data_IF_764989936045
#
_entry.id   IF_764989936045
#
_cell.length_a   1.000
_cell.length_b   1.000
_cell.length_c   1.000
_cell.angle_alpha   90.00
_cell.angle_beta   90.00
_cell.angle_gamma   90.00
#
_symmetry.space_group_name_H-M   'P 1'
#
loop_
_entity.id
_entity.type
_entity.pdbx_description
1 polymer ?
#
# COMPACT_ATOMS: atom_id res chain seq x y z
N UNK A 1 14.58 -9.19 4.15
CA UNK A 1 13.94 -8.27 3.46
C UNK A 1 15.18 -7.69 2.50
N UNK A 2 15.04 -7.46 1.16
CA UNK A 2 15.64 -6.01 -0.15
C UNK A 2 16.34 -4.78 0.98
N UNK A 3 17.36 -4.33 0.81
CA UNK A 3 17.61 -3.10 0.99
C UNK A 3 16.96 -2.18 0.23
N UNK A 4 16.49 -2.52 -0.72
CA UNK A 4 15.26 -1.16 -1.48
C UNK A 4 14.12 -1.08 -0.94
N UNK A 5 13.55 -2.43 -0.22
CA UNK A 5 12.15 -1.71 0.43
C UNK A 5 12.34 -1.38 1.34
N UNK A 6 13.75 -1.51 2.35
CA UNK A 6 14.18 -0.67 3.88
C UNK A 6 14.26 0.69 3.25
N UNK A 7 14.76 0.91 2.32
CA UNK A 7 14.84 2.73 1.97
C UNK A 7 13.46 3.15 1.58
N UNK A 8 12.78 2.21 0.61
CA UNK A 8 11.00 3.31 0.34
C UNK A 8 10.51 2.91 1.97
N UNK A 9 10.69 2.25 2.80
CA UNK A 9 10.14 2.62 4.53
C UNK A 9 10.24 3.29 5.29
N UNK A 10 11.79 3.48 4.45
CA UNK A 10 12.55 4.89 5.48
C UNK A 10 12.12 6.28 5.14
N UNK A 11 11.74 6.32 3.74
CA UNK A 11 11.11 7.23 3.29
C UNK A 11 9.99 7.90 2.95
N UNK A 12 8.96 6.97 3.47
CA UNK A 12 8.22 7.28 3.98
C UNK A 12 8.01 7.20 5.47
N UNK A 13 8.50 7.07 6.23
CA UNK A 13 8.63 6.97 7.27
C UNK A 13 9.11 8.41 8.09
N UNK A 14 10.20 8.80 7.53
CA UNK A 14 10.87 10.36 7.35
C UNK A 14 10.30 11.32 7.74
N UNK A 15 9.64 11.69 6.51
CA UNK A 15 8.22 12.47 7.01
C UNK A 15 7.63 12.68 8.48
N UNK A 16 7.01 11.97 8.88
CA UNK A 16 6.18 11.64 10.09
C UNK A 16 7.21 11.48 11.30
N UNK A 17 8.71 11.24 10.91
CA UNK A 17 9.39 11.61 12.43
C UNK A 17 9.82 12.68 12.26
N UNK A 18 9.82 12.99 11.51
CA UNK A 18 10.01 14.80 11.61
C UNK A 18 9.34 15.56 11.85
N UNK A 19 7.95 15.43 11.28
CA UNK A 19 6.59 15.76 12.27
C UNK A 19 6.27 16.09 13.22
N UNK A 20 5.22 17.43 13.89
CA UNK A 20 4.49 17.30 14.50
C UNK A 20 3.27 16.45 14.79
N UNK A 21 2.66 16.07 15.71
CA UNK A 21 1.66 15.34 16.34
C UNK A 21 0.96 15.57 15.01
N UNK A 22 0.02 14.60 14.40
CA UNK A 22 -0.46 14.31 12.62
C UNK A 22 -2.60 14.58 13.69
N UNK A 23 -3.20 15.57 12.76
CA UNK A 23 -4.55 15.66 13.50
C UNK A 23 -5.51 14.17 13.02
N UNK A 24 -6.67 13.81 13.59
CA UNK A 24 -7.25 12.75 13.00
C UNK A 24 -7.82 12.87 11.67
N UNK A 25 -8.11 14.62 11.10
CA UNK A 25 -8.77 14.42 9.88
C UNK A 25 -6.95 14.70 8.75
N UNK A 26 -6.12 14.86 9.18
CA UNK A 26 -4.72 14.70 8.64
C UNK A 26 -4.65 13.32 8.24
N UNK A 27 -4.62 12.21 9.29
CA UNK A 27 -4.38 10.98 9.34
C UNK A 27 -5.78 10.20 8.34
N UNK A 28 -7.12 10.68 8.15
CA UNK A 28 -7.92 10.33 7.63
C UNK A 28 -7.70 10.71 6.14
N UNK A 29 -7.56 11.96 5.58
CA UNK A 29 -6.80 12.33 4.48
C UNK A 29 -5.76 11.19 3.33
N UNK A 30 -4.94 10.80 4.69
CA UNK A 30 -3.48 10.06 4.42
C UNK A 30 -4.76 8.97 3.90
N UNK A 31 -5.09 8.04 4.67
CA UNK A 31 -5.69 6.35 4.78
C UNK A 31 -6.66 6.79 2.88
N UNK A 32 -7.30 7.61 2.53
CA UNK A 32 -8.08 7.96 1.35
C UNK A 32 -7.12 7.87 0.64
N UNK A 33 -6.02 8.23 0.52
CA UNK A 33 -5.11 8.61 -0.49
C UNK A 33 -4.50 7.06 -0.45
N UNK A 34 -3.87 6.20 0.40
CA UNK A 34 -3.47 4.99 0.25
C UNK A 34 -4.28 4.01 0.05
N UNK A 35 -5.56 3.92 0.09
CA UNK A 35 -6.41 3.35 -0.49
C UNK A 35 -6.44 3.61 -1.85
N UNK A 36 -6.73 4.54 -2.22
CA UNK A 36 -6.30 4.73 -3.88
C UNK A 36 -5.17 4.33 -4.58
N UNK A 37 -3.88 4.27 -4.06
CA UNK A 37 -2.82 3.66 -4.03
C UNK A 37 -2.86 2.46 -4.07
N UNK A 38 -3.84 2.03 -2.89
CA UNK A 38 -3.64 0.05 -3.07
C UNK A 38 -4.67 -0.06 -4.22
N UNK A 39 -5.62 0.28 -4.91
CA UNK A 39 -6.45 0.20 -6.02
C UNK A 39 -5.00 -0.30 -7.50
N UNK A 40 -4.44 0.89 -7.27
CA UNK A 40 -3.64 0.67 -8.40
C UNK A 40 -2.35 -0.52 -8.05
N UNK A 41 -2.03 -0.90 -7.05
CA UNK A 41 -0.99 -1.59 -6.83
C UNK A 41 -1.83 -2.96 -6.52
N UNK A 42 -3.33 -3.33 -6.27
CA UNK A 42 -4.17 -4.51 -7.14
C UNK A 42 -3.99 -4.61 -8.43
N UNK A 43 -4.34 -3.62 -9.08
CA UNK A 43 -4.31 -3.40 -10.65
C UNK A 43 -3.13 -3.75 -11.21
N UNK A 44 -1.71 -3.66 -10.86
CA UNK A 44 -0.76 -4.26 -10.84
C UNK A 44 -0.04 -5.48 -10.98
N UNK A 45 -0.45 -6.23 -9.62
CA UNK A 45 -1.14 -7.36 -9.27
C UNK A 45 -1.65 -8.15 -10.08
N UNK A 46 -2.62 -7.67 -10.71
CA UNK A 46 -3.86 -8.38 -12.17
C UNK A 46 -2.98 -8.71 -13.12
N UNK A 47 -2.21 -7.50 -13.47
CA UNK A 47 -1.25 -7.09 -14.59
C UNK A 47 -0.21 -8.40 -14.73
N UNK A 48 0.43 -8.48 -13.14
CA UNK A 48 1.43 -9.27 -13.46
C UNK A 48 1.15 -10.60 -13.21
N UNK A 49 -0.41 -11.18 -12.96
CA UNK A 49 -0.85 -12.10 -12.90
C UNK A 49 -1.52 -12.82 -14.28
N UNK A 50 -1.89 -12.04 -15.28
CA UNK A 50 -1.90 -12.42 -16.81
C UNK A 50 -0.51 -12.49 -17.29
N UNK A 51 0.47 -12.24 -16.94
CA UNK A 51 1.54 -12.80 -17.61
C UNK A 51 1.56 -14.17 -18.18
N UNK A 52 2.52 -14.67 -18.92
CA UNK A 52 2.44 -16.33 -19.29
C UNK A 52 3.51 -16.30 -17.74
N UNK A 53 4.64 -15.85 -17.88
CA UNK A 53 5.69 -16.30 -16.70
C UNK A 53 5.39 -16.98 -15.41
N UNK A 54 5.17 -18.36 -14.77
CA UNK A 54 4.91 -18.97 -13.49
C UNK A 54 5.54 -18.23 -12.59
N UNK A 55 6.67 -17.54 -12.22
CA UNK A 55 7.17 -16.48 -11.58
C UNK A 55 6.33 -15.05 -11.50
N UNK A 56 6.03 -14.30 -12.99
CA UNK A 56 5.07 -13.27 -12.72
C UNK A 56 3.49 -13.61 -12.05
N UNK A 57 3.05 -15.24 -12.20
CA UNK A 57 2.25 -15.39 -11.98
C UNK A 57 1.78 -15.59 -10.42
N UNK A 58 2.95 -15.77 -9.85
CA UNK A 58 3.16 -15.99 -8.11
C UNK A 58 2.85 -14.68 -7.69
N UNK A 59 4.23 -13.79 -8.09
CA UNK A 59 4.10 -12.38 -7.72
C UNK A 59 2.87 -11.45 -7.81
N UNK A 60 2.06 -11.92 -9.19
CA UNK A 60 1.12 -11.04 -9.02
C UNK A 60 -0.33 -11.96 -8.03
N UNK A 61 -0.48 -13.06 -7.69
CA UNK A 61 -0.93 -13.47 -6.78
C UNK A 61 -0.88 -13.01 -5.22
N UNK A 62 0.65 -13.16 -5.16
CA UNK A 62 1.04 -11.78 -3.62
C UNK A 62 0.50 -10.65 -3.67
N UNK A 63 0.69 -10.09 -4.53
CA UNK A 63 0.18 -8.35 -4.82
C UNK A 63 -1.54 -8.50 -4.68
N UNK A 64 -2.11 -9.11 -4.95
CA UNK A 64 -3.22 -8.83 -5.62
C UNK A 64 -3.50 -9.41 -3.93
N UNK A 65 -3.64 -9.94 -2.93
CA UNK A 65 -3.79 -10.92 -2.16
C UNK A 65 -3.22 -9.71 -0.97
N UNK A 66 -1.94 -9.67 -0.94
CA UNK A 66 -1.72 -8.40 -0.19
C UNK A 66 -2.47 -6.64 -0.69
N UNK A 67 -2.50 -6.83 -1.53
CA UNK A 67 -3.34 -5.01 -1.13
C UNK A 67 -5.02 -5.46 -1.63
N UNK A 68 -5.39 -6.40 -1.87
CA UNK A 68 -6.96 -6.33 -1.11
C UNK A 68 -6.97 -6.28 0.65
N UNK A 69 -5.53 -7.05 1.27
CA UNK A 69 -6.11 -6.76 2.51
C UNK A 69 -5.57 -4.77 3.00
N UNK A 70 -4.28 -4.49 2.63
CA UNK A 70 -4.00 -3.19 2.58
C UNK A 70 -5.26 -2.33 2.47
N UNK A 71 -5.94 -2.27 1.34
CA UNK A 71 -7.21 -1.74 0.85
C UNK A 71 -8.05 -1.74 1.59
N UNK A 72 -8.61 -2.78 2.25
CA UNK A 72 -9.56 -3.10 3.24
C UNK A 72 -9.52 -2.50 4.94
N UNK A 73 -7.96 -2.35 5.13
CA UNK A 73 -7.56 -1.95 6.56
C UNK A 73 -7.18 -0.56 6.57
N UNK A 74 -6.99 0.34 4.97
CA UNK A 74 -6.93 1.07 4.81
C UNK A 74 -8.52 2.27 4.78
N UNK A 75 -9.60 1.58 4.15
CA UNK A 75 -10.98 1.63 4.32
C UNK A 75 -11.60 1.98 5.47
N UNK A 76 -11.58 0.54 6.12
CA UNK A 76 -12.35 1.07 7.66
C UNK A 76 -11.13 1.40 8.13
N UNK A 77 -10.15 2.13 8.76
CA UNK A 77 -9.62 3.05 9.46
C UNK A 77 -10.01 4.45 9.08
N UNK A 78 -9.96 4.73 7.76
CA UNK A 78 -10.34 5.85 7.32
C UNK A 78 -11.99 6.07 7.34
N UNK A 79 -13.00 5.35 7.51
CA UNK A 79 -14.20 5.85 7.92
C UNK A 79 -14.51 5.46 9.48
N UNK A 80 -13.88 5.05 10.45
CA UNK A 80 -13.81 5.03 11.77
C UNK A 80 -13.14 5.89 12.87
N UNK A 81 -11.94 6.47 11.98
CA UNK A 81 -11.02 7.80 12.68
C UNK A 81 -11.73 8.72 12.14
#
# INVERSE_FOLDING_TARGET
MSGVWAFIDALIALPGLLGGESSADSLRRILWINAGLDVLYIAAGLFLRSRRSPTSKGFGAGIFLQGLFLLGFDIFHAIHI
#
